data_IF_263153560655
#
_entry.id   IF_263153560655
#
_cell.length_a   1.000
_cell.length_b   1.000
_cell.length_c   1.000
_cell.angle_alpha   90.00
_cell.angle_beta   90.00
_cell.angle_gamma   90.00
#
_symmetry.space_group_name_H-M   'P 1'
#
loop_
_entity.id
_entity.type
_entity.pdbx_description
1 polymer ?
#
# COMPACT_ATOMS: atom_id res chain seq x y z
N UNK A 1 -45.64 -30.62 -20.90
CA UNK A 1 -44.43 -30.68 -22.20
C UNK A 1 -43.42 -30.90 -21.97
N UNK A 2 -42.65 -31.74 -23.11
CA UNK A 2 -41.67 -32.81 -22.54
C UNK A 2 -40.25 -32.12 -22.88
N UNK A 3 -39.09 -33.08 -21.91
CA UNK A 3 -37.50 -33.11 -22.43
C UNK A 3 -36.84 -33.23 -20.73
N UNK A 4 -36.14 -34.11 -20.66
CA UNK A 4 -35.18 -34.83 -20.84
C UNK A 4 -33.98 -33.73 -20.34
N UNK A 5 -32.66 -33.99 -19.90
CA UNK A 5 -31.65 -34.81 -20.26
C UNK A 5 -31.34 -35.38 -19.00
N UNK A 6 -30.98 -36.57 -19.09
CA UNK A 6 -29.57 -37.65 -18.16
C UNK A 6 -28.94 -37.21 -16.82
N UNK A 7 -29.40 -38.37 -16.12
CA UNK A 7 -28.56 -38.65 -14.42
C UNK A 7 -27.74 -39.81 -15.26
N UNK A 8 -26.80 -39.75 -14.92
CA UNK A 8 -25.39 -40.47 -15.22
C UNK A 8 -25.47 -41.00 -13.83
N UNK A 9 -25.45 -42.34 -13.84
CA UNK A 9 -25.47 -43.87 -12.55
C UNK A 9 -23.99 -43.30 -12.57
N UNK A 10 -23.76 -43.70 -11.31
CA UNK A 10 -22.55 -44.09 -10.35
C UNK A 10 -22.98 -44.94 -8.90
N UNK A 11 -22.86 -45.86 -9.28
CA UNK A 11 -22.83 -46.84 -8.32
C UNK A 11 -21.62 -47.07 -7.61
N UNK A 12 -21.51 -47.21 -6.76
CA UNK A 12 -20.53 -47.33 -5.57
C UNK A 12 -20.84 -48.20 -4.01
N UNK A 13 -20.83 -49.16 -3.97
CA UNK A 13 -21.56 -49.33 -2.87
C UNK A 13 -20.93 -49.03 -0.88
N UNK A 14 -22.02 -49.01 -0.06
CA UNK A 14 -21.86 -48.95 1.40
C UNK A 14 -20.77 -50.03 1.78
N UNK A 15 -20.24 -49.38 3.01
CA UNK A 15 -20.29 -50.20 4.29
C UNK A 15 -19.05 -49.22 5.26
N UNK A 16 -18.95 -48.63 6.01
CA UNK A 16 -19.34 -48.70 7.27
C UNK A 16 -17.88 -48.92 7.95
N UNK A 17 -17.59 -48.04 8.56
CA UNK A 17 -16.47 -47.95 9.80
C UNK A 17 -17.19 -47.16 10.88
N UNK A 18 -17.30 -47.59 12.07
CA UNK A 18 -17.99 -46.33 13.23
C UNK A 18 -16.83 -46.17 13.91
N UNK A 19 -16.47 -44.92 14.80
CA UNK A 19 -15.91 -44.54 15.99
C UNK A 19 -16.36 -43.42 16.34
N UNK A 20 -17.79 -43.18 16.99
CA UNK A 20 -17.45 -42.94 18.29
C UNK A 20 -16.67 -42.02 18.70
N UNK A 21 -16.94 -40.71 19.11
CA UNK A 21 -16.96 -39.24 20.10
C UNK A 21 -15.32 -39.69 20.20
N UNK A 22 -14.60 -37.80 20.21
CA UNK A 22 -13.97 -36.83 21.44
C UNK A 22 -13.53 -35.93 21.00
N UNK A 23 -13.73 -35.11 21.73
CA UNK A 23 -13.08 -33.71 22.30
C UNK A 23 -12.30 -32.75 21.49
N UNK A 24 -12.93 -31.76 20.82
CA UNK A 24 -11.96 -30.76 20.55
C UNK A 24 -11.09 -30.85 21.54
N UNK A 25 -9.82 -30.47 21.56
CA UNK A 25 -8.62 -29.37 22.01
C UNK A 25 -8.15 -28.63 20.76
N UNK A 26 -8.71 -27.27 21.56
CA UNK A 26 -8.19 -26.03 20.48
C UNK A 26 -6.75 -25.95 21.31
N UNK A 27 -5.84 -26.01 20.70
CA UNK A 27 -4.29 -25.58 21.31
C UNK A 27 -3.38 -25.19 19.95
N UNK A 28 -3.59 -23.88 19.91
CA UNK A 28 -2.21 -22.94 19.58
C UNK A 28 -1.00 -23.63 19.82
N UNK A 29 -0.42 -23.27 18.05
CA UNK A 29 0.50 -23.52 17.25
C UNK A 29 0.52 -21.61 17.47
N UNK A 30 1.05 -21.19 18.86
CA UNK A 30 2.63 -20.21 18.71
C UNK A 30 3.61 -21.24 18.19
N UNK A 31 3.28 -20.59 16.68
CA UNK A 31 4.03 -20.75 15.92
C UNK A 31 4.39 -20.30 14.77
N UNK A 32 4.52 -18.84 14.82
CA UNK A 32 4.26 -17.58 14.11
C UNK A 32 5.74 -17.35 13.63
N UNK A 33 6.58 -18.40 13.14
CA UNK A 33 7.88 -17.82 12.18
C UNK A 33 8.46 -16.46 12.67
N UNK A 34 8.96 -16.22 13.46
CA UNK A 34 10.28 -15.50 13.49
C UNK A 34 9.93 -14.47 12.37
N UNK A 35 9.12 -13.44 13.10
CA UNK A 35 8.70 -11.86 12.71
C UNK A 35 9.90 -11.09 11.65
N UNK A 36 9.34 -11.57 10.07
CA UNK A 36 9.23 -10.13 9.39
C UNK A 36 7.81 -9.31 9.14
N UNK A 37 7.92 -8.18 9.85
CA UNK A 37 7.10 -7.49 9.96
C UNK A 37 6.16 -7.07 8.59
N UNK A 38 5.69 -8.09 7.42
CA UNK A 38 5.20 -7.58 6.85
C UNK A 38 3.27 -8.03 6.96
N UNK A 39 2.84 -7.87 7.54
CA UNK A 39 0.96 -7.51 7.80
C UNK A 39 1.21 -6.07 8.18
N UNK A 40 0.84 -4.99 7.59
CA UNK A 40 -0.01 -4.37 8.40
C UNK A 40 -0.82 -3.89 8.93
N UNK A 41 -1.22 -4.67 9.78
CA UNK A 41 -3.16 -4.35 10.48
C UNK A 41 -3.17 -3.06 10.19
N UNK A 42 -4.62 -2.98 10.02
CA UNK A 42 -5.84 -1.72 9.89
C UNK A 42 -5.36 -0.51 10.37
N UNK A 43 -4.26 0.02 11.39
CA UNK A 43 -3.97 1.21 11.63
C UNK A 43 -3.31 1.72 10.55
N UNK A 44 -3.28 1.56 9.64
CA UNK A 44 -2.52 2.46 8.52
C UNK A 44 -2.31 3.53 8.20
N UNK A 45 -1.48 4.32 8.92
CA UNK A 45 -1.66 5.95 9.31
C UNK A 45 -1.97 6.47 8.09
N UNK A 46 -2.02 7.70 7.92
CA UNK A 46 -1.81 8.74 6.63
C UNK A 46 -0.61 8.06 5.38
N UNK A 47 -1.47 8.12 3.84
CA UNK A 47 -0.16 7.79 2.95
C UNK A 47 0.94 8.78 3.09
N UNK A 48 1.86 8.33 2.47
CA UNK A 48 2.86 8.78 2.84
C UNK A 48 3.86 8.69 1.13
N UNK A 49 4.30 9.30 0.63
CA UNK A 49 5.32 9.58 -0.57
C UNK A 49 6.40 9.26 -0.60
N UNK A 50 7.36 9.59 0.98
CA UNK A 50 8.24 9.67 1.34
C UNK A 50 9.47 10.87 0.36
N UNK A 51 9.01 12.35 0.18
CA UNK A 51 10.14 12.81 -0.10
C UNK A 51 10.02 14.37 1.15
N UNK A 52 10.71 15.07 0.60
CA UNK A 52 11.23 15.72 1.44
C UNK A 52 10.71 16.98 0.15
N UNK A 53 9.95 18.55 0.21
CA UNK A 53 9.76 19.52 -0.66
C UNK A 53 9.71 20.63 -0.34
N UNK A 54 10.06 21.92 -0.99
CA UNK A 54 10.15 22.85 -1.04
C UNK A 54 8.53 23.29 -2.08
N UNK A 55 8.41 24.37 -1.62
CA UNK A 55 7.44 25.42 -2.06
C UNK A 55 8.57 26.11 -3.86
N UNK A 56 7.71 25.66 -5.17
CA UNK A 56 8.48 25.68 -6.19
C UNK A 56 7.69 26.82 -7.26
N UNK A 57 8.25 27.87 -8.27
CA UNK A 57 7.58 28.66 -9.31
C UNK A 57 6.75 28.00 -9.97
N UNK A 58 6.22 26.68 -10.42
CA UNK A 58 4.92 26.12 -11.23
C UNK A 58 4.76 24.77 -10.36
N UNK A 59 4.92 24.87 -9.03
CA UNK A 59 4.46 23.54 -8.09
C UNK A 59 5.67 22.96 -7.18
N UNK A 60 5.74 21.94 -6.68
CA UNK A 60 6.36 21.72 -5.67
C UNK A 60 7.41 20.69 -5.87
N UNK A 61 8.66 21.42 -5.52
CA UNK A 61 10.27 20.59 -6.25
C UNK A 61 10.91 19.92 -4.74
N UNK A 62 10.74 18.65 -5.56
CA UNK A 62 11.60 17.60 -4.71
C UNK A 62 13.10 18.24 -4.05
N UNK A 63 13.31 18.22 -2.84
CA UNK A 63 14.32 18.73 -2.49
C UNK A 63 15.10 17.10 -1.88
N UNK A 64 14.71 16.58 -1.20
CA UNK A 64 15.28 15.33 -0.58
C UNK A 64 13.92 13.49 -1.09
N UNK A 65 14.66 12.73 -1.29
CA UNK A 65 14.04 11.38 -1.64
C UNK A 65 14.58 10.77 0.00
N UNK A 66 13.32 9.99 0.48
CA UNK A 66 14.14 9.05 1.51
C UNK A 66 14.22 7.39 1.07
N UNK A 67 15.04 7.25 1.24
CA UNK A 67 15.51 5.81 1.01
C UNK A 67 14.78 5.06 1.39
N UNK A 68 14.52 3.83 0.62
CA UNK A 68 13.35 2.34 0.78
C UNK A 68 11.60 2.69 0.50
N UNK A 69 11.42 4.13 0.00
CA UNK A 69 10.58 5.07 0.06
C UNK A 69 9.31 4.98 -0.94
N UNK A 70 8.02 5.03 -1.20
CA UNK A 70 7.32 5.06 -2.75
C UNK A 70 7.95 6.25 -3.62
N UNK A 71 8.68 7.12 -3.50
CA UNK A 71 9.28 8.35 -4.06
C UNK A 71 10.61 7.30 -4.87
N UNK A 72 11.21 6.70 -3.93
CA UNK A 72 12.86 5.95 -4.75
C UNK A 72 11.94 4.92 -5.48
N UNK A 73 10.95 4.33 -4.94
CA UNK A 73 10.83 3.12 -5.87
C UNK A 73 10.22 3.76 -7.75
N UNK A 74 9.71 4.83 -7.24
CA UNK A 74 8.83 5.71 -8.31
C UNK A 74 9.79 5.95 -9.31
N UNK A 75 10.95 6.27 -9.01
CA UNK A 75 12.33 7.30 -9.59
C UNK A 75 12.09 8.18 -9.92
N UNK A 76 11.63 8.80 -8.48
CA UNK A 76 11.68 10.41 -8.45
C UNK A 76 13.25 10.43 -8.10
N UNK A 77 13.46 11.87 -8.12
CA UNK A 77 15.06 12.14 -8.08
C UNK A 77 14.81 13.81 -7.38
N UNK A 78 15.83 14.23 -6.43
CA UNK A 78 16.01 15.41 -6.05
C UNK A 78 16.35 16.55 -7.39
N UNK A 79 15.52 17.75 -6.79
CA UNK A 79 15.18 18.41 -8.17
C UNK A 79 14.60 18.34 -9.32
N UNK A 80 13.52 17.08 -9.29
CA UNK A 80 12.67 17.33 -9.99
C UNK A 80 10.86 18.16 -9.68
N UNK A 81 10.53 18.50 -10.12
CA UNK A 81 8.93 19.15 -10.10
C UNK A 81 7.93 18.77 -10.25
N UNK A 82 7.23 18.97 -9.33
CA UNK A 82 5.88 17.90 -9.35
C UNK A 82 4.82 19.00 -9.60
N UNK A 83 3.96 19.09 -11.17
CA UNK A 83 3.67 19.76 -11.00
C UNK A 83 1.85 19.09 -11.45
N UNK A 84 1.72 18.05 -11.57
CA UNK A 84 0.32 17.03 -11.49
C UNK A 84 0.21 16.00 -11.09
N UNK A 85 -1.01 15.57 -10.27
CA UNK A 85 -1.06 14.61 -9.56
C UNK A 85 -2.60 14.25 -9.67
N UNK A 86 -2.43 12.92 -10.16
CA UNK A 86 -3.44 12.00 -10.85
C UNK A 86 -4.27 12.93 -11.55
N UNK A 87 -3.71 13.50 -12.33
CA UNK A 87 -4.27 14.57 -13.67
C UNK A 87 -4.74 16.37 -13.02
N UNK A 88 -4.81 16.05 -11.81
CA UNK A 88 -4.89 17.53 -11.43
C UNK A 88 -4.04 18.18 -11.10
N UNK A 89 -3.78 19.60 -11.27
CA UNK A 89 -2.90 20.88 -11.02
C UNK A 89 -2.73 20.14 -9.90
N UNK A 90 -0.91 20.67 -9.25
CA UNK A 90 -0.21 20.77 -8.40
C UNK A 90 0.23 22.44 -8.05
N UNK A 91 -0.31 23.26 -7.82
CA UNK A 91 0.16 24.82 -8.02
C UNK A 91 0.75 24.73 -6.37
N UNK A 92 1.48 24.33 -5.69
CA UNK A 92 1.61 24.59 -4.69
C UNK A 92 2.21 23.52 -2.97
N UNK A 93 2.64 23.53 -2.21
CA UNK A 93 2.75 22.41 -1.27
C UNK A 93 1.03 21.72 -0.60
N UNK A 94 0.59 22.96 -0.37
CA UNK A 94 -0.73 22.31 0.15
C UNK A 94 -1.57 21.96 -0.96
N UNK A 95 -1.42 21.70 -2.16
CA UNK A 95 -2.35 20.96 -3.25
C UNK A 95 -1.85 19.69 -3.08
N UNK A 96 -0.37 19.57 -3.34
CA UNK A 96 -0.29 18.61 -3.75
C UNK A 96 -0.22 17.23 -2.11
N UNK A 97 -0.35 18.09 -0.68
CA UNK A 97 -0.67 17.70 0.18
C UNK A 97 -1.52 17.26 0.62
N UNK A 98 -2.95 17.56 0.05
CA UNK A 98 -4.09 18.00 -0.26
C UNK A 98 -4.56 16.49 -0.93
N UNK A 99 -3.87 16.21 -2.21
CA UNK A 99 -3.88 14.94 -3.11
C UNK A 99 -3.37 13.65 -2.77
N UNK A 100 -1.98 14.21 -2.02
CA UNK A 100 -1.33 12.49 -1.24
C UNK A 100 -2.29 12.35 0.21
N UNK A 101 -2.73 13.13 0.70
CA UNK A 101 -3.56 12.79 2.32
C UNK A 101 -5.01 12.18 1.53
N UNK A 102 -5.85 12.84 0.33
CA UNK A 102 -6.74 11.90 0.27
C UNK A 102 -6.75 10.49 -0.27
N UNK A 103 -5.59 10.26 -0.38
CA UNK A 103 -5.35 8.52 -1.09
C UNK A 103 -5.24 7.68 0.46
N UNK A 104 -5.03 6.63 0.23
CA UNK A 104 -4.79 5.54 0.76
C UNK A 104 -3.58 4.57 1.03
N UNK A 105 -3.00 4.50 1.73
CA UNK A 105 -1.39 3.58 1.97
C UNK A 105 -1.97 2.49 0.96
N UNK A 106 -1.13 1.91 0.06
CA UNK A 106 -1.23 0.86 -1.03
C UNK A 106 -2.26 1.72 -2.12
N UNK A 107 -2.75 2.88 -2.45
CA UNK A 107 -2.96 3.89 -3.41
C UNK A 107 -2.11 3.80 -4.39
N UNK A 108 -2.43 3.73 -5.88
CA UNK A 108 -1.34 4.52 -6.71
C UNK A 108 -1.86 5.93 -7.19
N UNK A 109 -0.96 7.13 -7.02
CA UNK A 109 -0.91 8.26 -7.44
C UNK A 109 0.43 8.30 -8.61
N UNK A 110 -0.51 9.07 -9.90
CA UNK A 110 0.01 9.07 -11.22
C UNK A 110 1.04 10.87 -11.18
N UNK A 111 2.46 10.98 -11.22
CA UNK A 111 2.47 12.24 -11.31
C UNK A 111 3.38 12.72 -11.98
N UNK A 112 2.76 13.56 -12.59
CA UNK A 112 3.66 14.60 -14.09
C UNK A 112 4.87 15.43 -13.50
N UNK A 113 6.04 14.85 -13.43
CA UNK A 113 7.46 15.53 -13.13
C UNK A 113 7.44 16.40 -14.23
N UNK A 114 8.79 17.80 -14.13
CA UNK A 114 9.15 18.60 -15.09
C UNK A 114 10.77 17.84 -14.40
N UNK A 115 11.63 17.66 -15.36
CA UNK A 115 13.02 17.80 -14.95
C UNK A 115 13.64 19.10 -15.58
N UNK A 116 14.62 18.98 -14.94
CA UNK A 116 15.54 20.28 -14.98
C UNK A 116 15.65 20.73 -16.75
N UNK A 117 15.95 19.19 -17.39
CA UNK A 117 16.04 19.87 -18.81
C UNK A 117 14.69 20.21 -20.02
N UNK A 118 13.75 19.95 -18.78
CA UNK A 118 12.62 20.57 -19.24
C UNK A 118 11.44 19.57 -20.04
N UNK A 119 12.25 18.34 -19.53
CA UNK A 119 11.41 16.99 -20.25
C UNK A 119 10.04 16.75 -19.01
N UNK A 120 8.97 16.59 -19.79
CA UNK A 120 7.72 16.17 -18.83
C UNK A 120 7.89 14.18 -18.53
N UNK A 121 7.82 14.01 -17.45
CA UNK A 121 7.65 12.62 -17.14
C UNK A 121 6.42 12.05 -16.54
N UNK A 122 5.72 11.11 -16.90
CA UNK A 122 4.73 10.74 -15.75
C UNK A 122 5.50 9.41 -15.03
N UNK A 123 5.00 10.08 -13.74
CA UNK A 123 6.26 8.79 -13.00
C UNK A 123 4.62 8.31 -12.21
N UNK A 124 4.81 6.92 -11.60
CA UNK A 124 3.52 6.04 -10.92
C UNK A 124 4.32 6.13 -9.65
N UNK A 125 3.62 5.85 -8.33
CA UNK A 125 4.06 5.44 -6.68
C UNK A 125 2.95 4.75 -6.38
N UNK A 126 3.28 3.95 -6.00
CA UNK A 126 2.08 3.08 -4.62
C UNK A 126 2.51 3.80 -3.33
N UNK A 127 1.27 4.37 -3.03
CA UNK A 127 1.77 5.08 -1.56
C UNK A 127 1.91 4.03 -0.14
N UNK A 128 2.86 4.25 0.57
CA UNK A 128 2.51 3.37 1.82
C UNK A 128 2.15 4.22 2.89
N UNK A 129 2.04 3.38 3.62
CA UNK A 129 1.56 3.87 5.43
C UNK A 129 3.10 4.81 6.02
N UNK A 130 2.41 5.48 6.03
CA UNK A 130 3.65 6.51 6.98
C UNK A 130 4.09 5.67 8.30
N UNK A 131 5.48 5.55 8.47
CA UNK A 131 5.81 4.67 9.72
C UNK A 131 5.92 5.49 11.21
N UNK A 132 5.02 4.92 12.04
CA UNK A 132 4.69 5.46 13.15
C UNK A 132 6.16 5.59 13.95
N UNK A 133 7.01 5.80 13.56
CA UNK A 133 8.75 6.25 14.44
C UNK A 133 8.49 6.75 15.36
N UNK A 134 7.59 7.88 15.84
CA UNK A 134 7.44 8.92 16.53
C UNK A 134 7.23 8.78 17.74
N UNK A 135 6.10 7.89 18.64
CA UNK A 135 5.13 7.80 19.32
C UNK A 135 6.41 6.69 20.76
N UNK A 136 7.13 5.71 20.57
CA UNK A 136 7.85 5.59 21.16
C UNK A 136 8.94 5.86 21.73
N UNK A 137 9.63 6.30 21.08
CA UNK A 137 11.01 7.59 21.41
C UNK A 137 11.34 8.41 22.57
N UNK A 138 9.77 9.25 22.21
CA UNK A 138 9.82 10.17 22.77
C UNK A 138 8.89 9.90 24.27
N UNK A 139 8.21 8.48 24.54
CA UNK A 139 7.71 8.40 25.86
C UNK A 139 8.31 7.70 26.81
N UNK A 140 9.94 7.71 26.07
CA UNK A 140 10.91 7.28 27.15
C UNK A 140 11.49 8.63 27.42
N UNK A 141 11.16 9.86 27.74
CA UNK A 141 11.81 11.04 28.84
C UNK A 141 11.54 11.01 29.95
N UNK A 142 12.64 10.58 30.69
CA UNK A 142 12.00 10.35 32.29
C UNK A 142 12.37 11.65 32.85
#
# INVERSE_FOLDING_TARGET
MVRSYNLARCLLPASLFLFVYCSTPQQDNSGVQTTKPTEVPAEQGRAYLGIMYVEGAMGVRIAQVFPGSPAEKAGLEVGDVIVTANGYPVLGTYTLNKRILSLNPGDEVSLEILKRDGNRLLKRATLAPLPRKYKEEYEKIP
#
